data_IF_685903737084
#
_entry.id   IF_685903737084
#
_cell.length_a   1.000
_cell.length_b   1.000
_cell.length_c   1.000
_cell.angle_alpha   90.00
_cell.angle_beta   90.00
_cell.angle_gamma   90.00
#
_symmetry.space_group_name_H-M   'P 1'
#
loop_
_entity.id
_entity.type
_entity.pdbx_description
1 polymer ?
#
# COMPACT_ATOMS: atom_id res chain seq x y z
N UNK A 1 -17.51 6.46 22.96
CA UNK A 1 -16.64 6.37 21.80
C UNK A 1 -16.62 7.34 20.72
N UNK A 2 -15.68 8.15 20.14
CA UNK A 2 -15.52 9.44 19.45
C UNK A 2 -14.68 8.41 18.11
N UNK A 3 -15.39 8.82 17.35
CA UNK A 3 -15.52 7.98 15.73
C UNK A 3 -15.31 9.07 14.21
N UNK A 4 -14.67 8.46 13.25
CA UNK A 4 -14.38 9.44 12.43
C UNK A 4 -14.48 8.99 11.25
N UNK A 5 -14.64 9.64 10.04
CA UNK A 5 -14.05 8.93 8.27
C UNK A 5 -13.04 8.43 8.53
N UNK A 6 -12.90 7.14 7.97
CA UNK A 6 -11.96 6.45 7.77
C UNK A 6 -11.28 7.24 6.09
N UNK A 7 -9.86 7.13 5.94
CA UNK A 7 -9.35 7.15 3.95
C UNK A 7 -9.82 6.34 3.61
N UNK A 8 -9.80 6.97 2.31
CA UNK A 8 -10.54 6.22 1.20
C UNK A 8 -9.34 5.07 1.04
N UNK A 9 -8.47 5.14 1.20
CA UNK A 9 -7.58 3.99 1.47
C UNK A 9 -7.77 3.09 1.73
N UNK A 10 -8.14 3.06 3.28
CA UNK A 10 -8.75 2.32 4.31
C UNK A 10 -9.76 1.43 4.14
N UNK A 11 -10.85 2.24 3.72
CA UNK A 11 -12.03 1.63 3.10
C UNK A 11 -11.65 1.06 2.00
N UNK A 12 -11.00 1.38 0.99
CA UNK A 12 -10.86 0.03 -0.59
C UNK A 12 -9.72 -0.78 0.16
N UNK A 13 -9.10 -0.74 0.72
CA UNK A 13 -8.41 -1.95 1.22
C UNK A 13 -9.14 -3.13 1.74
N UNK A 14 -10.28 -2.13 3.14
CA UNK A 14 -11.01 -3.33 3.64
C UNK A 14 -12.24 -4.63 2.87
N UNK A 15 -12.47 -3.49 1.51
CA UNK A 15 -13.29 -4.45 0.39
C UNK A 15 -12.33 -5.23 0.10
N UNK A 16 -11.19 -5.01 -0.64
CA UNK A 16 -10.08 -6.11 -1.00
C UNK A 16 -9.56 -7.31 -0.12
N UNK A 17 -9.79 -6.85 1.32
CA UNK A 17 -9.92 -8.19 2.03
C UNK A 17 -11.02 -9.32 1.90
N UNK A 18 -12.06 -8.21 2.22
CA UNK A 18 -13.56 -9.33 2.28
C UNK A 18 -13.81 -9.97 0.68
N UNK A 19 -13.75 -9.01 -0.15
CA UNK A 19 -13.45 -9.85 -1.54
C UNK A 19 -12.25 -11.22 -1.69
N UNK A 20 -11.17 -11.37 -1.38
CA UNK A 20 -10.30 -12.09 -1.34
C UNK A 20 -10.59 -13.14 -1.08
N UNK A 21 -11.84 -13.41 -0.11
CA UNK A 21 -12.45 -14.34 0.58
C UNK A 21 -13.99 -14.57 -0.37
N UNK A 22 -14.43 -14.08 -1.18
CA UNK A 22 -15.48 -14.12 -1.74
C UNK A 22 -16.70 -13.97 -1.45
N UNK A 23 -15.97 -12.78 -0.40
CA UNK A 23 -17.79 -12.47 0.54
C UNK A 23 -17.81 -10.45 -0.11
N UNK A 24 -18.95 -10.59 0.29
CA UNK A 24 -19.60 -8.31 0.60
C UNK A 24 -18.98 -8.05 1.68
N UNK A 25 -18.51 -6.92 1.80
CA UNK A 25 -18.31 -6.32 2.80
C UNK A 25 -19.60 -5.94 3.43
N UNK A 26 -20.17 -5.97 4.68
CA UNK A 26 -20.91 -5.78 5.28
C UNK A 26 -21.03 -4.88 7.09
N UNK A 27 -19.49 -4.21 7.17
CA UNK A 27 -19.11 -3.80 7.92
C UNK A 27 -18.46 -2.51 7.19
N UNK A 28 -18.63 -1.18 8.54
CA UNK A 28 -18.15 -0.05 8.05
C UNK A 28 -16.65 0.46 8.85
N UNK A 29 -15.43 0.57 8.26
CA UNK A 29 -14.53 1.14 9.21
C UNK A 29 -14.12 2.67 9.19
N UNK A 30 -14.05 2.70 10.39
CA UNK A 30 -13.37 4.64 11.11
C UNK A 30 -12.56 4.55 11.98
N UNK A 31 -11.66 6.11 11.73
CA UNK A 31 -10.62 5.75 13.04
C UNK A 31 -11.47 6.40 14.14
N UNK A 32 -11.23 5.50 15.15
CA UNK A 32 -11.96 5.79 16.43
C UNK A 32 -10.25 6.14 17.54
N UNK A 33 -10.42 6.54 19.13
CA UNK A 33 -9.92 6.31 20.04
C UNK A 33 -10.01 5.36 20.60
N UNK A 34 -8.87 4.30 19.85
CA UNK A 34 -8.44 2.90 20.74
C UNK A 34 -6.70 2.73 20.41
N UNK A 35 -6.40 1.94 21.33
CA UNK A 35 -4.98 2.28 21.02
C UNK A 35 -4.64 1.11 19.90
N UNK A 36 -5.32 0.75 18.93
CA UNK A 36 -4.73 -0.45 17.51
C UNK A 36 -5.98 -0.02 16.79
N UNK A 37 -6.97 -1.33 16.89
CA UNK A 37 -7.79 -1.46 16.03
C UNK A 37 -8.90 -2.47 16.81
N UNK A 38 -9.94 -2.89 16.75
CA UNK A 38 -10.69 -3.85 16.87
C UNK A 38 -11.83 -3.78 15.84
N UNK A 39 -12.59 -4.69 15.82
CA UNK A 39 -13.96 -5.28 15.45
C UNK A 39 -14.78 -4.68 16.35
N UNK A 40 -16.39 -4.32 16.01
CA UNK A 40 -17.34 -4.15 17.27
C UNK A 40 -18.53 -4.06 16.58
N UNK A 41 -19.66 -4.32 17.23
CA UNK A 41 -21.37 -3.65 16.49
C UNK A 41 -21.64 -2.69 17.49
N UNK A 42 -22.41 -1.74 17.09
CA UNK A 42 -22.84 -0.70 17.83
C UNK A 42 -24.01 -0.54 18.63
N UNK A 43 -24.32 0.21 19.05
CA UNK A 43 -26.00 0.07 19.80
C UNK A 43 -26.96 0.10 18.73
N UNK A 44 -26.59 0.22 17.87
CA UNK A 44 -28.14 -0.06 16.58
C UNK A 44 -27.31 -1.15 15.74
N UNK A 45 -26.77 -2.14 16.21
CA UNK A 45 -26.55 -3.39 15.57
C UNK A 45 -25.43 -3.24 14.26
N UNK A 46 -24.73 -2.02 13.71
CA UNK A 46 -24.17 -1.90 12.69
C UNK A 46 -22.46 -2.38 13.44
N UNK A 47 -21.78 -2.89 12.49
CA UNK A 47 -20.38 -3.77 12.59
C UNK A 47 -19.66 -2.49 11.87
N UNK A 48 -18.70 -2.44 13.14
CA UNK A 48 -17.83 -1.19 12.88
C UNK A 48 -16.08 -2.04 12.90
N UNK A 49 -15.52 -1.77 11.67
CA UNK A 49 -13.67 -1.98 12.16
C UNK A 49 -13.75 -0.58 12.68
N UNK A 50 -12.73 -0.60 13.64
CA UNK A 50 -12.24 0.75 14.60
C UNK A 50 -10.99 1.09 14.57
N UNK A 51 -10.15 1.81 14.42
CA UNK A 51 -9.08 1.88 14.24
C UNK A 51 -7.86 3.23 14.81
N UNK A 52 -7.07 3.25 15.05
CA UNK A 52 -6.11 4.06 15.70
C UNK A 52 -5.10 4.98 14.48
N UNK A 53 -5.63 6.14 13.93
CA UNK A 53 -4.89 6.80 12.83
C UNK A 53 -3.08 6.96 13.26
N UNK A 54 -3.48 8.12 14.83
CA UNK A 54 -1.56 7.68 15.42
C UNK A 54 -1.10 6.06 15.19
N UNK A 55 -1.59 4.89 15.65
CA UNK A 55 -1.22 3.71 15.27
C UNK A 55 -0.63 3.21 14.29
N UNK A 56 -1.93 3.43 13.41
CA UNK A 56 -1.31 3.46 12.07
C UNK A 56 0.05 3.93 11.39
N UNK A 57 0.01 5.42 11.45
CA UNK A 57 0.55 6.38 11.13
C UNK A 57 1.80 5.93 11.73
N UNK A 58 2.12 5.68 13.17
CA UNK A 58 3.45 5.28 13.76
C UNK A 58 3.75 3.45 13.10
N UNK A 59 2.84 2.73 12.54
CA UNK A 59 3.42 1.54 12.30
C UNK A 59 3.34 1.63 10.88
N UNK A 60 2.93 2.27 10.25
CA UNK A 60 3.56 2.73 8.59
C UNK A 60 4.85 2.76 8.80
N UNK A 61 5.28 4.37 9.88
CA UNK A 61 6.79 5.05 9.88
C UNK A 61 7.89 3.56 10.54
N UNK A 62 7.45 3.11 11.55
CA UNK A 62 8.20 1.79 11.84
C UNK A 62 8.38 0.77 11.11
N UNK A 63 7.31 0.23 10.28
CA UNK A 63 7.79 -0.72 9.56
C UNK A 63 7.79 -1.01 7.80
N UNK A 64 7.81 0.74 7.55
CA UNK A 64 7.16 0.96 6.05
C UNK A 64 6.62 -0.58 5.28
N UNK A 65 5.66 -1.11 6.01
CA UNK A 65 5.28 -2.28 5.37
C UNK A 65 3.63 -2.22 5.33
N UNK A 66 3.05 -1.84 4.18
CA UNK A 66 2.03 -2.02 3.59
C UNK A 66 0.87 -3.50 4.20
N UNK A 67 2.13 -4.12 4.06
CA UNK A 67 1.34 -5.89 4.47
C UNK A 67 1.18 -5.83 5.80
N UNK A 68 1.86 -4.84 6.95
CA UNK A 68 1.29 -5.29 8.36
C UNK A 68 0.05 -4.30 8.41
N UNK A 69 -0.32 -3.16 7.95
CA UNK A 69 -1.46 -2.59 7.35
C UNK A 69 -2.94 -3.67 7.50
N UNK A 70 -2.50 -4.07 5.99
CA UNK A 70 -3.22 -5.38 5.49
C UNK A 70 -3.72 -6.14 6.65
N UNK A 71 -2.33 -7.11 7.01
CA UNK A 71 -2.80 -7.98 8.32
C UNK A 71 -3.58 -7.40 9.48
N UNK A 72 -3.45 -6.29 9.57
CA UNK A 72 -4.41 -5.76 11.05
C UNK A 72 -5.63 -5.54 10.17
N UNK A 73 -5.87 -4.91 9.77
CA UNK A 73 -7.31 -5.03 9.35
C UNK A 73 -7.84 -5.91 8.55
N UNK A 74 -6.77 -7.06 8.20
CA UNK A 74 -7.48 -8.80 7.65
C UNK A 74 -8.22 -9.13 9.09
N UNK A 75 -6.99 -9.05 10.35
CA UNK A 75 -7.64 -9.58 11.70
C UNK A 75 -8.72 -9.35 11.88
N UNK A 76 -8.51 -8.01 12.10
CA UNK A 76 -10.75 -7.38 12.71
C UNK A 76 -11.68 -7.38 11.55
N UNK A 77 -11.43 -7.67 9.70
CA UNK A 77 -12.31 -8.46 9.36
C UNK A 77 -12.62 -10.14 9.88
N UNK A 78 -11.38 -10.72 10.24
CA UNK A 78 -11.84 -12.16 11.31
C UNK A 78 -12.37 -11.88 12.33
N UNK A 79 -12.32 -11.44 13.38
CA UNK A 79 -13.65 -11.29 13.84
C UNK A 79 -14.61 -10.95 13.78
N UNK A 80 -14.98 -10.15 12.67
CA UNK A 80 -16.87 -10.05 12.28
C UNK A 80 -16.95 -11.37 11.22
N UNK A 81 -16.21 -11.72 10.39
CA UNK A 81 -16.55 -12.82 9.44
C UNK A 81 -17.12 -14.38 10.36
N UNK A 82 -15.97 -14.60 11.54
CA UNK A 82 -15.86 -15.43 12.33
C UNK A 82 -17.08 -15.46 13.19
N UNK A 83 -17.74 -14.63 13.40
CA UNK A 83 -18.98 -13.99 14.15
C UNK A 83 -18.64 -13.58 16.16
N UNK A 84 -17.11 -13.79 16.11
CA UNK A 84 -16.59 -13.62 16.95
C UNK A 84 -17.17 -12.08 17.64
N UNK A 85 -17.41 -11.11 17.05
CA UNK A 85 -18.46 -9.80 17.90
C UNK A 85 -19.16 -10.38 18.18
N UNK A 86 -20.13 -11.17 17.68
CA UNK A 86 -21.37 -11.80 18.40
C UNK A 86 -21.64 -12.56 19.84
N UNK A 87 -20.29 -13.19 20.35
CA UNK A 87 -19.95 -13.75 21.38
C UNK A 87 -20.13 -13.52 22.63
N UNK A 88 -19.69 -11.54 22.47
CA UNK A 88 -19.65 -11.05 23.88
C UNK A 88 -18.95 -11.39 24.69
N UNK A 89 -17.76 -12.13 24.44
CA UNK A 89 -16.50 -12.67 25.51
C UNK A 89 -15.41 -12.00 25.17
N UNK A 90 -15.44 -10.87 24.55
CA UNK A 90 -14.19 -10.13 24.33
C UNK A 90 -12.78 -11.26 24.01
N UNK A 91 -11.43 -10.81 23.07
CA UNK A 91 -10.84 -11.37 22.92
C UNK A 91 -10.24 -12.46 24.04
N UNK A 92 -10.14 -13.80 22.94
CA UNK A 92 -9.59 -15.01 23.44
C UNK A 92 -8.54 -15.36 22.90
N UNK A 93 -7.22 -16.17 23.56
CA UNK A 93 -6.82 -16.54 22.59
C UNK A 93 -6.84 -17.61 21.29
N UNK A 94 -7.84 -18.26 21.41
CA UNK A 94 -8.45 -19.68 20.57
C UNK A 94 -8.67 -18.65 19.27
N UNK A 95 -9.73 -17.82 19.65
CA UNK A 95 -10.07 -16.41 18.91
C UNK A 95 -9.19 -15.55 17.95
N UNK A 96 -7.89 -15.21 18.73
CA UNK A 96 -7.13 -14.23 17.96
C UNK A 96 -6.17 -15.06 17.15
N UNK A 97 -5.31 -16.44 17.36
CA UNK A 97 -4.97 -17.36 16.32
C UNK A 97 -6.01 -17.68 15.52
N UNK A 98 -7.18 -18.02 15.49
CA UNK A 98 -7.92 -18.21 14.28
C UNK A 98 -8.36 -17.15 13.23
N UNK A 99 -8.00 -15.51 13.90
CA UNK A 99 -8.07 -14.13 13.52
C UNK A 99 -6.47 -13.78 12.67
N UNK A 100 -5.61 -14.21 13.74
CA UNK A 100 -4.05 -14.43 12.59
C UNK A 100 -3.99 -15.13 11.43
N UNK A 101 -4.74 -16.37 11.65
CA UNK A 101 -4.59 -17.62 10.37
C UNK A 101 -5.16 -16.76 9.12
N UNK A 102 -6.51 -16.05 9.35
CA UNK A 102 -7.50 -15.63 8.45
C UNK A 102 -6.73 -14.18 7.90
N UNK A 103 -5.70 -13.64 8.68
CA UNK A 103 -5.01 -12.26 8.50
C UNK A 103 -3.87 -13.04 7.53
N UNK A 104 -2.99 -13.74 7.71
CA UNK A 104 -1.67 -14.79 6.73
C UNK A 104 -2.93 -15.43 5.44
N UNK A 105 -3.51 -15.95 5.72
CA UNK A 105 -4.79 -16.32 4.39
C UNK A 105 -4.97 -15.47 3.61
N UNK A 106 -5.05 -14.27 3.94
CA UNK A 106 -5.46 -12.92 2.98
C UNK A 106 -4.45 -12.41 2.72
N UNK A 107 -3.36 -12.04 3.34
CA UNK A 107 -2.05 -11.48 2.51
C UNK A 107 -1.50 -12.84 1.25
N UNK A 108 -1.71 -14.52 1.62
CA UNK A 108 -1.31 -14.80 0.82
C UNK A 108 -2.39 -14.95 -0.95
N UNK A 109 -3.47 -14.61 -0.80
CA UNK A 109 -4.19 -14.57 -1.50
C UNK A 109 -4.33 -13.37 -2.13
N UNK A 110 -3.65 -11.82 -1.30
CA UNK A 110 -3.68 -10.75 -2.26
C UNK A 110 -2.35 -10.56 -2.75
N UNK A 111 -1.31 -11.86 -2.54
CA UNK A 111 -0.19 -12.05 -2.99
C UNK A 111 1.42 -11.44 -2.82
N UNK A 112 0.77 -11.40 -1.18
CA UNK A 112 2.12 -11.41 -0.39
C UNK A 112 2.71 -12.02 -0.22
N UNK A 113 4.18 -12.47 0.30
CA UNK A 113 4.55 -13.02 0.32
C UNK A 113 4.91 -13.98 2.10
N UNK A 114 5.83 -14.95 2.39
CA UNK A 114 5.17 -15.29 3.89
C UNK A 114 6.20 -14.01 4.92
N UNK A 115 6.88 -13.33 4.45
CA UNK A 115 8.06 -12.85 5.50
C UNK A 115 6.74 -11.40 5.71
N UNK A 116 5.86 -10.86 4.56
CA UNK A 116 4.67 -9.80 4.55
C UNK A 116 3.59 -10.17 5.37
N UNK A 117 3.48 -11.39 5.57
CA UNK A 117 2.35 -12.29 6.34
C UNK A 117 2.24 -12.16 8.01
N UNK A 118 4.39 -12.16 7.97
CA UNK A 118 4.29 -12.22 9.35
C UNK A 118 4.65 -10.66 9.77
N UNK A 119 4.96 -9.79 9.09
CA UNK A 119 5.31 -8.29 9.09
C UNK A 119 4.66 -7.68 10.15
N UNK A 120 3.70 -8.11 10.41
CA UNK A 120 2.67 -7.47 11.68
C UNK A 120 2.48 -7.74 12.92
N UNK A 121 2.94 -9.33 13.14
CA UNK A 121 3.38 -9.97 14.13
C UNK A 121 4.45 -10.22 14.91
N UNK A 122 5.26 -9.48 13.82
CA UNK A 122 7.12 -9.49 14.34
C UNK A 122 6.92 -8.48 15.43
N UNK A 123 6.33 -7.35 15.30
CA UNK A 123 5.97 -6.02 15.89
C UNK A 123 4.96 -6.43 17.52
N UNK A 124 4.64 -7.44 17.41
CA UNK A 124 3.59 -7.83 18.84
C UNK A 124 4.68 -7.78 20.00
N UNK A 125 3.95 -7.96 21.38
CA UNK A 125 4.82 -8.34 22.81
C UNK A 125 5.58 -10.01 22.59
N UNK A 126 6.47 -10.04 22.55
CA UNK A 126 6.94 -11.77 23.07
C UNK A 126 6.31 -12.45 23.67
N UNK A 127 5.69 -11.92 24.92
CA UNK A 127 5.08 -11.86 25.80
C UNK A 127 3.62 -12.48 25.83
N UNK A 128 2.65 -13.72 26.25
CA UNK A 128 1.11 -13.22 25.40
C UNK A 128 0.22 -13.08 26.93
N UNK A 129 -0.35 -12.58 26.84
CA UNK A 129 -1.35 -12.24 27.98
C UNK A 129 -2.76 -13.12 28.07
N UNK A 130 -3.65 -13.37 29.34
CA UNK A 130 -4.97 -14.14 29.23
C UNK A 130 -5.84 -14.21 28.27
N UNK A 131 -5.99 -13.01 27.35
CA UNK A 131 -6.64 -12.67 26.30
C UNK A 131 -5.97 -12.60 25.07
N UNK A 132 -4.40 -12.15 25.20
CA UNK A 132 -3.26 -12.10 23.44
C UNK A 132 -2.67 -13.38 23.37
N UNK A 133 -2.72 -13.81 22.84
CA UNK A 133 -1.47 -14.92 22.87
C UNK A 133 -0.06 -14.89 22.45
N UNK A 134 1.08 -14.87 23.12
CA UNK A 134 2.77 -14.97 22.46
C UNK A 134 3.15 -14.66 21.08
N UNK A 135 3.89 -13.72 20.69
CA UNK A 135 4.35 -13.52 19.38
C UNK A 135 4.78 -14.50 18.85
N UNK A 136 5.16 -15.50 19.16
CA UNK A 136 4.90 -16.83 18.46
C UNK A 136 3.89 -17.83 18.40
N UNK A 137 2.85 -17.90 19.14
CA UNK A 137 1.66 -18.23 18.43
C UNK A 137 1.12 -17.91 17.46
N UNK A 138 1.24 -16.10 17.64
CA UNK A 138 0.35 -15.63 16.33
C UNK A 138 1.29 -15.74 15.25
N UNK A 139 2.84 -16.20 14.97
CA UNK A 139 3.43 -15.90 13.67
C UNK A 139 3.31 -17.49 13.38
N UNK A 140 3.00 -18.32 14.11
CA UNK A 140 2.47 -19.83 13.84
C UNK A 140 1.13 -20.33 13.08
N UNK A 141 0.08 -19.37 14.05
CA UNK A 141 -1.12 -19.19 13.23
C UNK A 141 -1.15 -18.54 11.78
N UNK A 142 -0.11 -17.22 11.52
CA UNK A 142 -0.37 -16.77 10.51
C UNK A 142 0.68 -17.41 9.60
N UNK A 143 1.62 -17.88 9.27
CA UNK A 143 2.15 -18.77 8.84
C UNK A 143 1.55 -19.84 8.24
N UNK A 144 0.49 -20.52 9.23
CA UNK A 144 -0.45 -21.74 8.40
C UNK A 144 -1.25 -21.04 7.94
N UNK A 145 -2.00 -19.78 7.90
CA UNK A 145 -3.04 -19.15 7.30
C UNK A 145 -2.58 -18.93 5.94
N UNK A 146 -1.26 -18.38 5.87
CA UNK A 146 -0.35 -18.27 4.43
C UNK A 146 -0.11 -19.53 3.52
N UNK A 147 0.47 -20.63 4.26
CA UNK A 147 0.52 -21.86 3.42
C UNK A 147 -0.71 -22.39 2.98
N UNK A 148 -1.83 -21.83 3.67
CA UNK A 148 -3.23 -22.68 3.07
C UNK A 148 -3.75 -22.28 2.25
N UNK A 149 -3.55 -21.20 1.73
CA UNK A 149 -3.64 -20.14 0.68
C UNK A 149 -2.65 -19.80 -1.13
N UNK A 150 -1.36 -20.33 -0.14
CA UNK A 150 -0.52 -20.00 -1.22
C UNK A 150 -0.38 -20.90 -2.20
N UNK A 151 -0.62 -20.42 -2.96
CA UNK A 151 -0.86 -21.55 -4.71
C UNK A 151 0.73 -21.72 -5.17
N UNK A 152 2.01 -20.93 -4.74
CA UNK A 152 3.54 -21.36 -5.24
C UNK A 152 4.50 -21.53 -4.37
N UNK A 153 4.18 -21.26 -2.97
CA UNK A 153 5.48 -21.15 -2.21
C UNK A 153 6.38 -20.03 -2.41
N UNK A 154 5.92 -19.14 -2.78
CA UNK A 154 6.94 -17.85 -2.93
C UNK A 154 7.80 -17.67 -2.23
N UNK A 155 9.06 -17.74 -1.99
CA UNK A 155 10.23 -17.04 -1.54
C UNK A 155 10.39 -15.84 -1.41
N UNK A 156 10.18 -14.42 -0.54
CA UNK A 156 10.66 -13.49 -1.02
C UNK A 156 11.28 -12.96 -1.75
N UNK A 157 11.08 -12.55 -2.63
CA UNK A 157 11.91 -10.99 -3.01
C UNK A 157 11.77 -9.97 -2.36
N UNK A 158 11.28 -8.71 -3.37
CA UNK A 158 10.88 -7.28 -2.94
C UNK A 158 9.01 -8.15 -3.02
N UNK A 159 8.15 -7.39 -2.36
CA UNK A 159 6.90 -7.57 -2.20
C UNK A 159 6.01 -6.63 -2.67
N UNK A 160 4.61 -7.30 -3.25
CA UNK A 160 3.81 -6.42 -4.07
C UNK A 160 3.13 -5.44 -2.98
N UNK A 161 3.22 -4.44 -3.55
CA UNK A 161 1.56 -3.51 -3.07
C UNK A 161 0.80 -3.81 -4.51
N UNK A 162 -0.02 -4.81 -4.03
CA UNK A 162 -0.81 -5.34 -5.58
C UNK A 162 -1.67 -4.36 -5.79
N UNK A 163 -2.94 -3.13 -4.45
CA UNK A 163 -2.98 -1.99 -5.06
C UNK A 163 -2.12 -0.65 -5.03
N UNK A 164 -1.21 -0.78 -5.30
CA UNK A 164 -0.91 0.49 -5.53
C UNK A 164 -0.94 0.93 -6.75
N UNK A 165 -1.45 2.22 -6.16
CA UNK A 165 -2.77 3.25 -7.00
C UNK A 165 -1.58 4.53 -7.71
N UNK A 166 -1.53 4.96 -8.51
CA UNK A 166 -0.71 6.11 -9.30
C UNK A 166 -1.40 7.00 -9.06
N UNK A 167 -2.58 7.09 -9.25
CA UNK A 167 -3.93 8.55 -9.26
C UNK A 167 -3.57 9.58 -8.44
N UNK A 168 -3.19 11.08 -9.27
CA UNK A 168 -2.94 12.18 -7.92
C UNK A 168 -1.75 12.46 -8.26
N UNK A 169 -1.43 13.68 -7.68
CA UNK A 169 -0.26 14.61 -7.78
C UNK A 169 0.91 14.17 -7.39
N UNK A 170 1.96 13.70 -7.81
CA UNK A 170 3.55 13.03 -7.83
C UNK A 170 4.36 14.61 -7.39
N UNK A 171 5.11 14.84 -6.52
CA UNK A 171 6.58 16.04 -6.39
C UNK A 171 7.52 15.05 -7.01
N UNK A 172 8.13 15.96 -8.49
CA UNK A 172 8.95 15.13 -8.91
C UNK A 172 10.50 16.06 -8.89
N UNK A 173 11.16 15.24 -8.42
CA UNK A 173 12.76 15.93 -8.49
C UNK A 173 13.58 15.05 -9.09
N UNK A 174 14.36 15.61 -9.94
CA UNK A 174 15.59 14.80 -10.59
C UNK A 174 16.81 15.73 -10.96
N UNK A 175 17.83 15.54 -11.40
CA UNK A 175 19.53 16.13 -11.09
C UNK A 175 19.55 15.61 -12.69
N UNK A 176 19.96 16.77 -13.53
CA UNK A 176 21.14 16.49 -14.89
C UNK A 176 22.53 16.89 -14.61
N UNK A 177 23.67 16.30 -15.43
CA UNK A 177 24.73 16.29 -15.56
C UNK A 177 25.35 17.71 -15.57
N UNK A 178 24.78 19.19 -16.01
CA UNK A 178 25.46 20.51 -15.73
C UNK A 178 25.07 21.01 -14.16
N UNK A 179 23.96 20.06 -13.09
CA UNK A 179 24.15 20.07 -11.72
C UNK A 179 22.95 21.09 -12.12
N UNK A 180 21.45 20.99 -12.45
CA UNK A 180 20.28 21.49 -12.96
C UNK A 180 20.13 20.91 -12.27
N UNK A 181 19.05 21.33 -11.52
CA UNK A 181 17.98 20.58 -10.97
C UNK A 181 16.53 21.05 -11.13
N UNK A 182 15.96 19.82 -11.52
CA UNK A 182 14.40 20.00 -11.99
C UNK A 182 13.41 19.72 -11.17
N UNK A 183 12.31 20.34 -10.68
CA UNK A 183 11.21 20.21 -9.91
C UNK A 183 9.95 20.83 -10.51
N UNK A 184 8.80 19.91 -9.74
CA UNK A 184 7.91 19.59 -10.41
C UNK A 184 6.98 18.73 -9.92
N UNK A 185 5.69 18.81 -11.04
CA UNK A 185 4.60 17.74 -10.49
C UNK A 185 4.51 16.38 -11.54
N UNK A 186 4.38 15.48 -11.45
CA UNK A 186 3.56 14.81 -11.99
C UNK A 186 2.12 14.59 -11.55
N UNK A 187 1.36 14.78 -12.68
CA UNK A 187 0.01 14.61 -12.92
C UNK A 187 -0.55 13.18 -13.24
N UNK A 188 -1.38 12.17 -12.23
CA UNK A 188 -1.31 10.77 -13.08
C UNK A 188 -3.05 11.04 -12.59
N UNK A 189 -3.65 11.30 -13.96
CA UNK A 189 -5.12 11.73 -14.19
C UNK A 189 -5.89 10.59 -14.15
N UNK A 190 -5.76 9.24 -14.88
CA UNK A 190 -6.19 8.18 -15.04
C UNK A 190 -5.89 7.17 -15.20
N UNK A 191 -6.56 6.05 -14.66
CA UNK A 191 -6.77 4.34 -14.86
C UNK A 191 -6.67 3.96 -16.42
N UNK A 192 -6.00 3.75 -17.24
CA UNK A 192 -5.86 3.43 -18.72
C UNK A 192 -6.11 1.46 -18.57
N UNK A 193 -5.60 0.57 -17.68
CA UNK A 193 -5.54 -0.58 -17.37
C UNK A 193 -5.55 -1.04 -15.85
N UNK A 194 -5.33 -2.34 -15.99
CA UNK A 194 -4.99 -2.45 -14.31
C UNK A 194 -3.51 -2.46 -13.85
N UNK A 195 -2.61 -2.22 -14.85
CA UNK A 195 -1.23 -1.99 -14.51
C UNK A 195 -0.62 -0.32 -15.14
N UNK A 196 -1.89 0.08 -15.43
CA UNK A 196 -1.36 1.37 -16.63
C UNK A 196 -1.92 2.44 -16.51
N UNK A 197 -1.25 3.45 -16.25
CA UNK A 197 -2.31 4.95 -16.13
C UNK A 197 -1.57 5.90 -17.20
N UNK A 198 -2.23 7.18 -16.96
CA UNK A 198 -1.92 8.41 -18.32
C UNK A 198 -1.88 9.17 -17.46
N UNK A 199 -1.09 11.03 -17.94
CA UNK A 199 -1.30 12.13 -17.04
C UNK A 199 -0.28 12.76 -18.32
N UNK A 200 0.35 14.14 -17.03
CA UNK A 200 1.21 14.96 -17.65
C UNK A 200 2.17 15.43 -16.22
N UNK A 201 3.52 15.30 -16.81
CA UNK A 201 4.39 16.19 -16.02
C UNK A 201 4.72 17.65 -16.29
N UNK A 202 4.70 18.64 -15.05
CA UNK A 202 4.79 20.15 -15.21
C UNK A 202 5.94 20.53 -14.51
N UNK A 203 7.17 20.48 -14.60
CA UNK A 203 8.39 20.67 -14.24
C UNK A 203 9.00 22.37 -14.33
N UNK A 204 9.93 22.80 -13.59
CA UNK A 204 10.64 23.85 -13.71
C UNK A 204 12.24 23.42 -13.98
N UNK A 205 13.13 24.15 -14.86
CA UNK A 205 14.60 23.24 -14.80
C UNK A 205 14.79 24.90 -13.78
N UNK A 206 15.95 24.95 -12.31
CA UNK A 206 16.00 25.99 -11.79
C UNK A 206 17.50 26.67 -11.99
N UNK A 207 18.36 25.93 -13.08
CA UNK A 207 19.56 26.75 -14.01
C UNK A 207 18.45 27.55 -14.89
N UNK A 208 17.48 27.44 -15.35
CA UNK A 208 17.12 28.56 -16.69
C UNK A 208 15.62 29.40 -16.12
N UNK A 209 14.86 28.66 -15.24
CA UNK A 209 14.23 29.27 -15.10
C UNK A 209 12.60 28.82 -16.17
N UNK A 210 13.38 28.00 -16.69
CA UNK A 210 12.25 27.09 -17.92
C UNK A 210 11.18 26.56 -17.47
N UNK A 211 10.08 26.31 -18.01
CA UNK A 211 8.71 25.56 -17.42
C UNK A 211 8.35 24.65 -18.92
N UNK A 212 8.50 23.16 -17.78
CA UNK A 212 8.64 22.22 -19.43
C UNK A 212 7.53 21.21 -18.90
N UNK A 213 6.48 21.08 -20.17
CA UNK A 213 5.16 20.57 -19.93
C UNK A 213 5.31 18.88 -20.96
N UNK A 214 4.83 17.50 -20.45
CA UNK A 214 5.06 16.84 -21.10
C UNK A 214 4.04 16.01 -20.54
N UNK A 215 3.66 15.09 -21.93
CA UNK A 215 2.06 13.62 -21.72
C UNK A 215 2.89 12.73 -21.20
N UNK A 216 2.23 12.06 -20.08
CA UNK A 216 3.09 10.61 -19.40
C UNK A 216 2.66 9.38 -19.56
N UNK A 217 2.58 8.45 -20.03
CA UNK A 217 2.26 6.87 -20.25
C UNK A 217 3.16 6.26 -19.13
N UNK A 218 2.03 5.65 -18.22
CA UNK A 218 2.84 5.36 -16.95
C UNK A 218 2.18 4.10 -16.97
N UNK A 219 3.16 3.03 -16.70
CA UNK A 219 3.46 1.50 -16.10
C UNK A 219 3.96 0.63 -15.06
N UNK A 220 3.27 0.52 -14.21
CA UNK A 220 3.06 -0.68 -12.70
C UNK A 220 3.56 -1.64 -12.49
N UNK A 221 4.67 -2.49 -13.02
CA UNK A 221 4.98 -3.69 -12.51
C UNK A 221 4.76 -3.54 -11.14
N UNK A 222 3.66 -4.16 -10.68
CA UNK A 222 3.50 -4.60 -9.08
C UNK A 222 4.61 -6.24 -8.81
N UNK A 223 4.81 -6.64 -10.20
CA UNK A 223 5.46 -8.14 -9.91
C UNK A 223 7.06 -7.70 -9.16
N UNK A 224 7.86 -6.88 -10.07
CA UNK A 224 8.85 -6.49 -9.92
C UNK A 224 8.79 -5.36 -9.08
N UNK A 225 8.15 -4.57 -8.77
CA UNK A 225 8.41 -3.35 -7.90
C UNK A 225 8.57 -2.37 -8.83
N UNK A 226 8.16 -2.50 -10.21
CA UNK A 226 9.15 -1.60 -10.97
C UNK A 226 7.78 -0.44 -11.79
N UNK A 227 7.72 0.85 -12.05
CA UNK A 227 7.21 1.82 -12.54
C UNK A 227 8.06 2.49 -13.50
N UNK A 228 7.48 2.01 -14.53
CA UNK A 228 7.97 2.51 -16.27
C UNK A 228 7.12 4.02 -16.45
N UNK A 229 7.98 5.01 -15.92
CA UNK A 229 7.00 6.11 -17.10
C UNK A 229 7.83 6.62 -18.48
N UNK A 230 6.66 6.86 -19.43
CA UNK A 230 7.41 7.43 -20.92
C UNK A 230 6.99 8.55 -20.91
N UNK A 231 8.06 10.03 -21.12
CA UNK A 231 7.12 10.98 -21.51
C UNK A 231 7.28 11.63 -23.06
N UNK A 232 6.48 11.89 -23.14
CA UNK A 232 6.17 12.74 -24.71
C UNK A 232 7.39 14.02 -25.03
N UNK A 233 7.69 14.28 -26.12
CA UNK A 233 8.66 15.41 -26.39
C UNK A 233 8.03 16.95 -26.17
N UNK A 234 8.77 17.86 -25.78
CA UNK A 234 7.78 18.99 -25.09
C UNK A 234 7.60 19.84 -26.45
N UNK A 235 8.03 19.99 -27.66
CA UNK A 235 8.31 20.60 -28.07
C UNK A 235 7.48 20.66 -29.34
N UNK A 236 6.41 20.05 -30.03
CA UNK A 236 5.65 20.57 -31.06
C UNK A 236 4.26 19.97 -30.76
N UNK A 237 3.40 21.14 -31.40
CA UNK A 237 2.15 20.67 -31.59
C UNK A 237 2.01 20.90 -32.76
N UNK A 238 1.81 19.94 -34.06
CA UNK A 238 1.33 18.51 -33.42
C UNK A 238 2.74 17.84 -33.45
N UNK A 239 3.56 16.82 -32.24
CA UNK A 239 3.84 15.97 -31.73
C UNK A 239 3.75 14.64 -32.68
N UNK A 240 5.47 14.78 -33.85
CA UNK A 240 5.63 13.81 -34.90
C UNK A 240 6.76 13.09 -33.70
N UNK A 241 7.86 13.55 -33.00
CA UNK A 241 8.83 12.63 -32.99
C UNK A 241 8.76 12.17 -31.27
N UNK A 242 8.97 11.22 -30.33
CA UNK A 242 9.34 10.90 -29.04
C UNK A 242 10.42 10.73 -28.85
N UNK A 243 11.45 11.73 -27.97
CA UNK A 243 12.48 11.26 -27.42
C UNK A 243 12.32 11.12 -26.62
N UNK A 244 12.14 9.85 -25.95
CA UNK A 244 11.68 9.29 -24.96
C UNK A 244 12.15 9.11 -23.59
N UNK A 245 12.17 10.56 -22.57
CA UNK A 245 12.73 10.53 -20.99
C UNK A 245 12.20 9.28 -20.47
N UNK A 246 12.77 8.16 -20.35
CA UNK A 246 12.36 6.65 -19.59
C UNK A 246 13.05 6.93 -18.03
N UNK A 247 11.49 6.59 -17.49
CA UNK A 247 12.00 6.73 -15.87
C UNK A 247 11.79 5.50 -15.22
N UNK A 248 12.88 5.02 -15.10
CA UNK A 248 12.69 3.67 -14.61
C UNK A 248 13.17 3.64 -13.09
N UNK A 249 11.80 3.49 -12.00
CA UNK A 249 11.72 3.78 -10.47
C UNK A 249 11.63 2.48 -10.35
N UNK A 250 11.65 2.32 -8.90
CA UNK A 250 11.39 1.42 -7.65
C UNK A 250 10.23 2.16 -6.43
N UNK A 251 9.69 1.33 -5.42
CA UNK A 251 8.81 1.98 -4.55
C UNK A 251 9.73 1.59 -3.81
N UNK A 252 10.15 2.41 -2.75
CA UNK A 252 10.98 2.42 -1.29
C UNK A 252 10.28 1.65 -0.72
N UNK A 253 10.41 1.36 0.48
CA UNK A 253 10.34 0.45 1.53
C UNK A 253 9.13 0.94 2.36
N UNK A 254 8.93 1.66 2.34
CA UNK A 254 7.46 3.08 2.53
C UNK A 254 6.81 2.98 1.81
N UNK A 255 6.75 3.02 0.32
CA UNK A 255 5.97 3.61 -0.98
C UNK A 255 5.48 4.78 -0.49
N UNK A 256 5.74 5.91 0.32
CA UNK A 256 5.50 7.23 -0.06
C UNK A 256 6.36 7.97 -0.80
N UNK A 257 7.82 6.98 -1.39
CA UNK A 257 8.74 7.97 -2.52
C UNK A 257 8.67 6.95 -3.28
N UNK A 258 9.04 7.24 -4.61
CA UNK A 258 9.46 6.42 -5.22
C UNK A 258 11.07 7.04 -6.45
N UNK A 259 12.24 5.98 -5.77
CA UNK A 259 13.26 6.31 -6.55
C UNK A 259 13.90 5.76 -8.23
N UNK A 260 14.54 6.21 -8.80
CA UNK A 260 14.83 5.75 -9.87
C UNK A 260 15.62 6.33 -10.55
N UNK A 261 15.90 6.02 -12.03
CA UNK A 261 16.57 6.68 -13.36
C UNK A 261 15.81 7.37 -14.15
N UNK A 262 15.64 8.59 -14.46
CA UNK A 262 15.75 8.84 -16.29
C UNK A 262 16.50 8.32 -16.71
N UNK A 263 16.42 7.49 -17.96
CA UNK A 263 17.38 7.67 -18.92
C UNK A 263 16.91 8.88 -20.08
N UNK A 264 17.54 9.25 -20.50
CA UNK A 264 17.25 10.36 -21.89
C UNK A 264 17.74 9.65 -22.74
N UNK A 265 17.69 10.11 -24.24
CA UNK A 265 17.43 9.58 -25.03
C UNK A 265 19.15 9.34 -25.78
N UNK A 266 20.09 10.22 -25.09
CA UNK A 266 21.18 9.71 -25.05
C UNK A 266 21.98 8.35 -23.94
N UNK A 267 20.99 8.11 -23.06
CA UNK A 267 21.10 6.19 -22.33
C UNK A 267 21.73 7.33 -20.98
N UNK A 268 22.10 8.51 -20.54
CA UNK A 268 22.10 9.12 -19.44
C UNK A 268 20.99 8.93 -18.07
N UNK A 269 21.61 7.68 -17.56
CA UNK A 269 20.83 7.51 -16.44
C UNK A 269 21.07 8.32 -15.02
N UNK A 270 19.85 8.99 -14.18
CA UNK A 270 19.77 10.15 -13.25
C UNK A 270 19.26 9.87 -12.27
N UNK A 271 19.39 9.72 -11.07
CA UNK A 271 18.23 9.83 -9.62
C UNK A 271 17.16 10.53 -10.17
N UNK A 272 15.81 9.76 -10.29
CA UNK A 272 14.52 10.77 -10.07
C UNK A 272 13.97 10.49 -9.08
N UNK A 273 13.42 11.03 -8.12
CA UNK A 273 12.47 10.97 -6.86
C UNK A 273 10.96 11.35 -6.96
N UNK A 274 9.91 10.53 -6.97
CA UNK A 274 8.70 11.28 -6.66
C UNK A 274 8.16 11.09 -5.41
N UNK A 275 7.60 11.92 -4.76
CA UNK A 275 6.59 11.75 -3.79
C UNK A 275 5.25 12.06 -3.45
N UNK A 276 4.46 11.55 -2.95
CA UNK A 276 3.40 11.53 -3.04
C UNK A 276 2.64 12.94 -2.33
N UNK A 277 1.90 13.75 -2.94
CA UNK A 277 1.48 15.26 -2.56
C UNK A 277 0.21 14.45 -1.89
N UNK A 278 0.24 15.11 -0.22
CA UNK A 278 -0.49 14.88 0.35
C UNK A 278 -2.19 15.74 0.11
#
# INVERSE_FOLDING_TARGET
>A
MWTFASSSEAQELMVKIVESVGLRPNFAIRAADVDNAQADIDQNGRRLILYSEVWVQRMLAKSGNYWAGVGLLAHECAHHLNGDTLLGTGSHPQIELAADQFAGSTIARLGGCLKDALSLFEMLPEAGSPTHPPRRARLEAATVGWRSASQSGRECGESPRPDFNMLGEWRLTYADDRACTYTGSLYVQKRTGDSTYSGYQRHRMECSGTIVQQNAAIIVDRANYRIEIRYSNPRSNPPTHYDADRYSLRFDDDGGIIRGRNADAAGNGRNVTLTRVK
#
